data_IF_661613642468
#
_entry.id   IF_661613642468
#
_cell.length_a   1.000
_cell.length_b   1.000
_cell.length_c   1.000
_cell.angle_alpha   90.00
_cell.angle_beta   90.00
_cell.angle_gamma   90.00
#
_symmetry.space_group_name_H-M   'P 1'
#
loop_
_entity.id
_entity.type
_entity.pdbx_description
1 polymer ?
#
# COMPACT_ATOMS: atom_id res chain seq x y z
N UNK A 1 -7.78 12.16 -2.18
CA UNK A 1 -7.53 11.68 -0.88
C UNK A 1 -6.51 12.25 -0.39
N UNK A 2 -6.48 12.24 0.68
CA UNK A 2 -5.46 12.66 1.68
C UNK A 2 -4.45 11.63 2.21
N UNK A 3 -3.25 11.41 2.23
CA UNK A 3 -2.27 10.12 2.15
C UNK A 3 -2.37 9.03 3.46
N UNK A 4 -2.68 8.16 3.53
CA UNK A 4 -2.82 7.50 4.70
C UNK A 4 -1.52 6.32 4.85
N UNK A 5 -0.76 5.98 5.89
CA UNK A 5 0.06 5.18 6.27
C UNK A 5 -0.61 4.02 7.05
N UNK A 6 -0.44 2.78 6.92
CA UNK A 6 -1.12 1.39 7.28
C UNK A 6 0.43 1.09 8.17
N UNK A 7 -0.19 0.28 9.36
CA UNK A 7 0.89 -0.75 10.10
C UNK A 7 0.30 -1.75 10.10
N UNK A 8 0.93 -2.94 9.03
CA UNK A 8 0.27 -4.52 8.86
C UNK A 8 1.03 -5.27 9.26
N UNK A 9 0.90 -5.82 10.83
CA UNK A 9 1.42 -7.00 11.75
C UNK A 9 3.46 -6.68 11.71
N UNK A 10 4.20 -7.14 10.78
CA UNK A 10 5.58 -6.87 11.23
C UNK A 10 6.24 -5.81 9.84
N UNK A 11 4.85 -5.38 9.11
CA UNK A 11 5.10 -4.21 7.91
C UNK A 11 4.74 -2.84 8.20
N UNK A 12 4.91 -2.17 7.64
CA UNK A 12 4.48 -0.40 7.42
C UNK A 12 4.39 -0.38 6.17
N UNK A 13 3.12 0.26 5.59
CA UNK A 13 2.18 1.09 4.87
C UNK A 13 2.79 2.92 4.59
N UNK A 14 3.80 3.01 4.00
CA UNK A 14 3.91 4.47 3.76
C UNK A 14 3.82 5.12 2.30
N UNK A 15 2.53 6.02 2.26
CA UNK A 15 2.63 6.80 1.13
C UNK A 15 4.01 6.69 0.06
N UNK A 16 2.91 6.76 -1.18
CA UNK A 16 3.95 7.24 -2.19
C UNK A 16 3.08 7.87 -3.34
N UNK A 17 3.79 8.85 -3.75
CA UNK A 17 3.05 9.65 -5.31
C UNK A 17 1.95 10.52 -4.37
N UNK A 18 1.86 10.91 -3.28
CA UNK A 18 0.65 11.67 -2.98
C UNK A 18 -0.02 13.00 -4.02
N UNK A 19 0.58 13.14 -4.99
CA UNK A 19 -0.08 14.19 -6.27
C UNK A 19 -1.04 13.39 -7.03
N UNK A 20 -0.87 11.72 -7.03
CA UNK A 20 -2.07 11.08 -7.54
C UNK A 20 -3.07 10.78 -5.92
N UNK A 21 -2.87 10.60 -4.99
CA UNK A 21 -3.46 10.25 -4.47
C UNK A 21 -4.90 11.76 -4.07
N UNK A 22 -3.89 12.94 -4.43
CA UNK A 22 -5.06 14.26 -4.34
C UNK A 22 -5.96 14.05 -5.31
N UNK A 23 -5.26 13.47 -6.64
CA UNK A 23 -6.34 13.83 -7.93
C UNK A 23 -7.18 13.08 -8.03
N UNK A 24 -7.24 11.85 -6.88
CA UNK A 24 -7.39 10.53 -7.02
C UNK A 24 -7.58 9.21 -8.11
N UNK A 25 -6.64 9.31 -8.82
CA UNK A 25 -5.77 8.60 -9.77
C UNK A 25 -5.23 7.32 -9.33
N UNK A 26 -4.63 7.24 -8.28
CA UNK A 26 -3.77 6.21 -7.61
C UNK A 26 -3.47 6.05 -6.02
N UNK A 27 -3.96 5.40 -5.41
CA UNK A 27 -3.37 5.30 -4.10
C UNK A 27 -2.59 3.87 -3.88
N UNK A 28 -1.21 4.98 -3.73
CA UNK A 28 0.36 3.72 -4.00
C UNK A 28 0.82 3.70 -2.19
N UNK A 29 1.31 2.71 -2.20
CA UNK A 29 2.23 2.61 -0.45
C UNK A 29 3.11 1.90 -1.14
N UNK A 30 4.01 2.03 -0.59
CA UNK A 30 5.62 1.29 0.16
C UNK A 30 5.48 0.00 0.97
N UNK A 31 5.89 -0.91 0.55
CA UNK A 31 5.76 -2.47 1.73
C UNK A 31 7.29 -2.08 2.72
N UNK A 32 7.36 -1.86 3.41
CA UNK A 32 8.69 -1.46 4.46
C UNK A 32 8.34 -2.63 5.70
N UNK A 33 9.51 -3.16 6.02
CA UNK A 33 10.08 -3.72 7.28
C UNK A 33 9.57 -3.08 8.42
N UNK A 34 9.19 -3.50 9.54
CA UNK A 34 9.13 -2.48 10.83
C UNK A 34 10.38 -2.21 11.30
N UNK A 35 11.22 -3.16 11.65
CA UNK A 35 12.39 -3.19 11.77
C UNK A 35 13.92 -2.11 11.32
N UNK A 36 13.64 -2.50 10.01
CA UNK A 36 15.00 -1.49 9.18
C UNK A 36 14.58 -0.60 8.49
N UNK A 37 12.84 -0.08 8.33
CA UNK A 37 12.30 0.68 7.19
C UNK A 37 12.68 0.27 5.95
N UNK A 38 13.38 -1.04 5.55
CA UNK A 38 13.80 -1.23 4.04
C UNK A 38 12.68 -1.78 3.58
N UNK A 39 12.57 -0.37 2.14
CA UNK A 39 11.29 -0.80 1.20
C UNK A 39 11.39 -2.39 0.39
N UNK A 40 10.18 -3.18 0.73
CA UNK A 40 9.95 -4.23 -0.24
C UNK A 40 9.70 -4.79 -1.30
N UNK A 41 8.92 -3.29 -2.08
CA UNK A 41 8.37 -3.74 -3.08
C UNK A 41 6.60 -2.50 -2.73
N UNK A 42 5.56 -2.29 -3.92
CA UNK A 42 4.46 -1.71 -3.43
C UNK A 42 3.57 -2.21 -3.35
N UNK A 43 2.36 -1.93 -3.12
CA UNK A 43 0.70 -2.11 -3.23
C UNK A 43 0.72 -0.48 -3.88
N UNK A 44 -0.76 -0.85 -4.74
CA UNK A 44 -1.53 0.42 -5.66
C UNK A 44 -2.67 -0.05 -5.64
N UNK A 45 -3.50 0.80 -4.92
CA UNK A 45 -5.41 0.34 -5.54
C UNK A 45 -5.62 1.79 -6.02
N UNK A 46 -6.33 1.45 -7.13
CA UNK A 46 -6.37 2.36 -8.28
C UNK A 46 -8.45 2.45 -7.77
N UNK A 47 -8.75 4.13 -8.05
CA UNK A 47 -10.26 4.14 -8.22
C UNK A 47 -11.18 3.04 -8.39
N UNK A 48 -10.71 2.07 -9.42
CA UNK A 48 -12.01 1.00 -9.76
C UNK A 48 -11.90 -0.39 -8.99
N UNK A 49 -11.11 0.18 -7.77
CA UNK A 49 -10.88 -1.61 -6.76
C UNK A 49 -10.09 -1.97 -7.26
N UNK A 50 -9.18 -2.12 -8.52
CA UNK A 50 -7.85 -2.37 -9.05
C UNK A 50 -6.94 -2.54 -7.90
N UNK A 51 -6.10 -3.78 -7.26
CA UNK A 51 -4.71 -4.06 -6.26
C UNK A 51 -4.52 -4.19 -7.60
N UNK A 52 -2.45 -3.42 -7.72
CA UNK A 52 -1.79 -3.71 -8.01
C UNK A 52 -0.08 -3.93 -6.76
N UNK A 53 0.54 -5.33 -7.68
CA UNK A 53 1.43 -5.44 -6.38
C UNK A 53 2.89 -5.35 -7.11
N UNK A 54 4.08 -4.77 -6.86
CA UNK A 54 5.01 -4.30 -7.36
C UNK A 54 6.04 -4.65 -6.80
N UNK A 55 6.93 -5.62 -7.16
CA UNK A 55 8.20 -6.08 -6.03
C UNK A 55 8.10 -7.86 -6.19
N UNK A 56 9.33 -8.58 -5.57
CA UNK A 56 9.42 -10.12 -5.28
C UNK A 56 7.91 -10.39 -4.54
N UNK A 57 7.27 -11.40 -5.17
CA UNK A 57 7.06 -12.61 -3.68
C UNK A 57 7.28 -12.64 -2.19
N UNK A 58 6.26 -12.11 -1.67
CA UNK A 58 6.74 -12.17 -0.08
C UNK A 58 5.45 -11.97 0.69
N UNK A 59 5.84 -12.34 1.92
CA UNK A 59 4.91 -12.65 2.88
C UNK A 59 4.27 -11.25 3.31
N UNK A 60 5.29 -10.07 3.09
CA UNK A 60 5.18 -8.84 3.36
C UNK A 60 4.05 -8.15 2.21
N UNK A 61 4.10 -8.34 0.63
CA UNK A 61 3.48 -7.92 -0.06
C UNK A 61 1.97 -8.31 0.00
N UNK A 62 1.93 -10.19 0.02
CA UNK A 62 0.49 -10.74 0.35
C UNK A 62 -0.30 -9.78 1.27
N UNK A 63 0.57 -9.80 2.70
CA UNK A 63 0.21 -9.49 3.95
C UNK A 63 -0.57 -7.89 3.51
N UNK A 64 0.52 -6.67 2.83
CA UNK A 64 -0.06 -5.51 2.43
C UNK A 64 -1.17 -5.27 1.55
N UNK A 65 -1.12 -6.30 0.67
CA UNK A 65 -2.49 -6.65 -0.53
C UNK A 65 -3.87 -7.13 0.02
N UNK A 66 -3.51 -8.05 0.96
CA UNK A 66 -4.97 -8.08 1.75
C UNK A 66 -5.24 -7.29 2.75
N UNK A 67 -4.78 -6.15 3.03
CA UNK A 67 -4.87 -4.83 4.12
C UNK A 67 -5.20 -3.95 3.43
N UNK A 68 -4.50 -3.46 2.14
CA UNK A 68 -5.22 -2.47 1.33
C UNK A 68 -6.71 -3.16 1.05
N UNK A 69 -6.70 -4.84 0.10
CA UNK A 69 -8.22 -4.96 -0.04
C UNK A 69 -9.40 -4.83 1.32
N UNK A 70 -8.79 -4.67 2.59
CA UNK A 70 -9.93 -4.43 3.85
C UNK A 70 -10.00 -3.35 3.45
N UNK A 71 -8.99 -2.68 3.28
CA UNK A 71 -9.22 -0.89 3.28
C UNK A 71 -10.36 -0.52 2.11
N UNK A 72 -10.04 -0.53 0.94
CA UNK A 72 -10.84 0.05 -0.08
C UNK A 72 -12.17 -0.82 0.03
N UNK A 73 -12.12 -1.79 0.49
CA UNK A 73 -13.88 -2.41 0.84
C UNK A 73 -14.69 -1.42 2.06
N UNK A 74 -14.06 -0.82 2.67
CA UNK A 74 -14.51 0.04 4.22
C UNK A 74 -14.34 1.71 3.60
N UNK A 75 -14.48 2.25 2.48
CA UNK A 75 -13.77 3.34 2.21
C UNK A 75 -15.78 3.61 1.44
#
# INVERSE_FOLDING_TARGET
MDPVGLNVGAWYLTELRPDAWHADEAYTWAVRVNTTGDSIGEVTLLPSGEITVDGPDSEGLRTARAAVERFGASL
#
